data_IF_741962251567
#
_entry.id   IF_741962251567
#
_cell.length_a   1.000
_cell.length_b   1.000
_cell.length_c   1.000
_cell.angle_alpha   90.00
_cell.angle_beta   90.00
_cell.angle_gamma   90.00
#
_symmetry.space_group_name_H-M   'P 1'
#
loop_
_entity.id
_entity.type
_entity.pdbx_description
1 polymer ?
#
# COMPACT_ATOMS: atom_id res chain seq x y z
N UNK A 1 -74.39 -15.79 25.69
CA UNK A 1 -73.25 -16.26 25.09
C UNK A 1 -73.39 -15.41 23.96
N UNK A 2 -72.41 -14.52 23.53
CA UNK A 2 -71.77 -14.06 22.39
C UNK A 2 -70.49 -13.19 22.25
N UNK A 3 -69.16 -12.93 22.74
CA UNK A 3 -68.52 -12.34 22.89
C UNK A 3 -67.86 -12.69 21.41
N UNK A 4 -68.11 -11.14 20.98
CA UNK A 4 -67.04 -10.56 19.72
C UNK A 4 -66.17 -9.69 19.80
N UNK A 5 -65.09 -9.07 20.08
CA UNK A 5 -64.02 -9.23 19.91
C UNK A 5 -63.54 -8.11 18.71
N UNK A 6 -62.60 -7.00 19.23
CA UNK A 6 -62.19 -5.71 18.90
C UNK A 6 -61.13 -6.56 18.41
N UNK A 7 -60.70 -6.07 16.83
CA UNK A 7 -59.34 -5.94 16.35
C UNK A 7 -59.00 -4.51 15.60
N UNK A 8 -58.18 -3.59 15.78
CA UNK A 8 -57.19 -2.35 15.70
C UNK A 8 -56.66 -2.31 14.35
N UNK A 9 -56.71 -2.50 13.17
CA UNK A 9 -55.87 -3.07 12.22
C UNK A 9 -54.64 -1.47 12.04
N UNK A 10 -53.56 -2.04 12.65
CA UNK A 10 -52.69 -1.19 13.06
C UNK A 10 -51.40 -1.18 11.61
N UNK A 11 -51.65 -0.73 10.41
CA UNK A 11 -50.80 -0.86 9.58
C UNK A 11 -49.74 -0.24 9.18
N UNK A 12 -48.24 -0.98 10.21
CA UNK A 12 -46.97 -0.59 9.90
C UNK A 12 -46.38 -0.38 8.51
N UNK A 13 -46.05 0.65 7.92
CA UNK A 13 -45.39 0.49 6.59
C UNK A 13 -44.07 0.40 6.66
N UNK A 14 -43.70 -0.71 6.90
CA UNK A 14 -42.25 -0.94 6.92
C UNK A 14 -41.31 -0.85 5.52
N UNK A 15 -41.02 0.55 5.20
CA UNK A 15 -40.40 0.59 3.72
C UNK A 15 -39.16 0.11 4.00
N UNK A 16 -38.62 -0.71 2.96
CA UNK A 16 -37.12 -1.17 3.06
C UNK A 16 -36.29 -0.28 2.86
N UNK A 17 -35.53 0.39 3.91
CA UNK A 17 -34.55 0.94 3.36
C UNK A 17 -33.75 0.14 2.38
N UNK A 18 -33.67 0.48 1.17
CA UNK A 18 -32.73 0.25 0.50
C UNK A 18 -31.44 1.10 0.89
N UNK A 19 -30.76 -0.08 1.68
CA UNK A 19 -29.35 0.40 1.74
C UNK A 19 -28.37 0.80 0.64
N UNK A 20 -28.57 1.56 -0.16
CA UNK A 20 -27.51 1.76 -1.18
C UNK A 20 -25.91 0.99 -1.27
N UNK A 21 -25.78 0.60 -1.92
CA UNK A 21 -24.32 0.22 -1.47
C UNK A 21 -23.27 1.06 -1.22
N UNK A 22 -22.94 1.20 0.19
CA UNK A 22 -22.00 2.40 0.32
C UNK A 22 -20.83 1.82 -0.35
N UNK A 23 -20.26 3.14 -1.05
CA UNK A 23 -18.78 3.16 -1.57
C UNK A 23 -18.08 2.50 -0.97
N UNK A 24 -17.63 0.98 -0.97
CA UNK A 24 -16.51 0.40 0.08
C UNK A 24 -15.51 1.09 -0.35
N UNK A 25 -14.97 2.01 -0.22
CA UNK A 25 -13.73 2.76 -0.68
C UNK A 25 -12.59 1.62 0.37
N UNK A 26 -12.07 1.07 -0.39
CA UNK A 26 -11.56 0.02 0.00
C UNK A 26 -10.51 0.50 1.14
N UNK A 27 -10.63 -0.10 2.45
CA UNK A 27 -9.83 0.35 3.67
C UNK A 27 -8.84 -0.79 3.21
N UNK A 28 -7.30 -0.29 3.14
CA UNK A 28 -6.14 -0.43 3.36
C UNK A 28 -6.32 -1.20 4.10
N UNK A 29 -6.41 -2.65 4.61
CA UNK A 29 -6.07 -3.26 5.96
C UNK A 29 -4.44 -3.27 5.93
N UNK A 30 -4.15 -2.76 7.49
CA UNK A 30 -2.81 -3.02 7.71
C UNK A 30 -2.58 -3.57 9.16
N UNK A 31 -1.96 -4.76 8.78
CA UNK A 31 -1.89 -5.40 10.44
C UNK A 31 -0.25 -5.35 10.98
N UNK A 32 0.58 -4.63 10.59
CA UNK A 32 1.50 -4.66 11.26
C UNK A 32 2.05 -3.73 12.03
N UNK A 33 3.05 -3.63 12.76
CA UNK A 33 3.52 -2.43 14.07
C UNK A 33 3.63 -1.26 12.76
N UNK A 34 4.02 -1.40 11.50
CA UNK A 34 4.37 -0.04 11.50
C UNK A 34 3.18 0.76 10.91
N UNK A 35 1.45 -0.01 11.02
CA UNK A 35 0.77 1.02 11.01
C UNK A 35 0.12 1.90 12.18
N UNK A 36 1.32 1.82 13.59
CA UNK A 36 0.91 2.10 14.46
C UNK A 36 2.89 3.22 14.41
N UNK A 37 3.27 3.20 12.76
CA UNK A 37 4.75 4.04 12.99
C UNK A 37 4.23 5.11 12.16
N UNK A 38 3.94 6.44 12.56
CA UNK A 38 3.80 7.46 12.00
C UNK A 38 4.87 7.28 10.48
N UNK A 39 6.22 6.95 10.62
CA UNK A 39 7.09 6.73 9.59
C UNK A 39 8.15 5.75 10.33
N UNK A 40 8.51 5.07 9.03
CA UNK A 40 10.09 3.72 9.05
C UNK A 40 11.24 4.72 8.44
N UNK A 41 11.88 3.92 8.66
CA UNK A 41 13.30 4.41 8.53
C UNK A 41 13.72 3.32 7.44
N UNK A 42 14.37 3.92 6.45
CA UNK A 42 14.91 2.71 5.47
C UNK A 42 16.53 3.11 5.56
N UNK A 43 17.14 2.22 5.34
CA UNK A 43 18.55 1.80 5.87
C UNK A 43 19.42 1.29 4.82
N UNK A 44 19.52 1.90 3.79
CA UNK A 44 20.97 0.47 2.67
C UNK A 44 22.04 0.46 3.45
N UNK A 45 22.34 -0.84 2.52
CA UNK A 45 23.78 -1.64 3.61
C UNK A 45 24.84 -0.90 2.62
N UNK A 46 25.15 0.22 2.01
CA UNK A 46 25.59 0.23 1.00
C UNK A 46 25.18 1.87 0.47
N UNK A 47 25.31 2.77 1.27
CA UNK A 47 24.87 4.41 1.25
C UNK A 47 26.44 5.64 0.39
N UNK A 48 26.50 5.60 -1.15
CA UNK A 48 27.02 6.71 -1.33
C UNK A 48 26.12 7.94 -1.34
N UNK A 49 25.46 7.77 -1.34
CA UNK A 49 24.37 9.53 -1.12
C UNK A 49 24.75 10.13 -0.17
N UNK A 50 24.48 11.60 -0.25
CA UNK A 50 24.27 12.38 1.03
C UNK A 50 23.16 12.61 2.73
N UNK A 51 22.66 11.71 1.61
CA UNK A 51 21.23 11.64 2.49
C UNK A 51 21.28 10.32 4.07
N UNK A 52 21.15 11.00 4.82
CA UNK A 52 21.46 10.28 6.14
C UNK A 52 20.71 9.06 6.47
N UNK A 53 19.16 9.42 6.28
CA UNK A 53 18.15 8.50 6.35
C UNK A 53 17.39 8.79 5.71
N UNK A 54 16.71 7.84 5.08
CA UNK A 54 15.70 7.33 4.34
C UNK A 54 13.99 7.32 5.17
N UNK A 55 13.51 8.64 5.56
CA UNK A 55 12.50 7.87 5.97
C UNK A 55 11.05 8.23 5.33
N UNK A 56 10.47 6.97 5.36
CA UNK A 56 9.08 7.69 4.36
C UNK A 56 7.54 6.98 5.44
N UNK A 57 6.96 8.36 5.60
CA UNK A 57 5.99 8.43 5.76
C UNK A 57 4.86 7.28 5.69
N UNK A 58 4.08 6.68 6.46
CA UNK A 58 3.53 5.41 6.18
C UNK A 58 1.98 5.79 5.97
N UNK A 59 1.38 7.16 6.25
CA UNK A 59 0.50 7.46 5.82
C UNK A 59 0.30 7.69 4.49
N UNK A 60 1.39 8.54 4.07
CA UNK A 60 1.03 8.73 2.73
C UNK A 60 1.52 7.89 1.41
N UNK A 61 2.22 6.62 1.90
CA UNK A 61 2.27 5.83 1.46
C UNK A 61 1.46 4.78 0.90
N UNK A 62 0.21 4.28 2.45
CA UNK A 62 -0.96 3.80 2.11
C UNK A 62 -1.75 4.43 1.45
N UNK A 63 -2.19 5.93 1.54
CA UNK A 63 -2.80 6.87 0.87
C UNK A 63 -2.15 6.76 -0.92
N UNK A 64 -0.67 6.78 -1.04
CA UNK A 64 -1.00 6.71 -2.37
C UNK A 64 -0.68 4.97 -2.92
N UNK A 65 -0.98 4.04 -2.13
CA UNK A 65 -1.24 2.51 -2.78
C UNK A 65 -2.68 2.52 -3.13
N UNK A 66 -3.79 3.12 -2.23
CA UNK A 66 -5.19 3.32 -2.24
C UNK A 66 -5.63 4.03 -3.66
N UNK A 67 -4.91 5.51 -4.22
CA UNK A 67 -4.50 6.29 -5.12
C UNK A 67 -4.13 5.58 -6.70
N UNK A 68 -3.29 4.58 -6.66
CA UNK A 68 -3.13 3.70 -7.66
C UNK A 68 -3.86 2.43 -7.88
N UNK A 69 -4.37 2.40 -6.86
CA UNK A 69 -5.23 0.94 -6.99
C UNK A 69 -4.31 -0.38 -6.99
N UNK A 70 -5.02 -1.28 -7.67
CA UNK A 70 -4.71 -2.74 -8.08
C UNK A 70 -4.75 -2.76 -9.89
N UNK A 71 -3.50 -2.34 -9.98
CA UNK A 71 -3.40 -2.48 -11.80
C UNK A 71 -1.95 -3.00 -11.72
N UNK A 72 -1.77 -3.87 -13.32
CA UNK A 72 -0.72 -4.53 -13.49
C UNK A 72 -0.38 -3.94 -15.29
N UNK A 73 -1.28 -2.58 -15.59
CA UNK A 73 -1.22 -1.87 -17.09
C UNK A 73 0.18 -1.95 -16.86
N UNK A 74 0.43 -1.37 -17.93
CA UNK A 74 1.66 -0.74 -18.47
C UNK A 74 1.85 0.86 -18.06
N UNK A 75 2.28 1.52 -17.19
CA UNK A 75 1.88 2.94 -17.30
C UNK A 75 3.57 3.59 -18.36
N UNK A 76 3.51 4.75 -18.47
CA UNK A 76 4.19 5.42 -18.90
C UNK A 76 6.04 5.63 -18.14
N UNK A 77 5.48 5.83 -16.87
CA UNK A 77 6.54 5.50 -16.16
C UNK A 77 7.08 4.00 -15.77
N UNK A 78 6.41 2.68 -16.08
CA UNK A 78 6.64 1.93 -15.80
C UNK A 78 6.09 1.18 -14.48
N UNK A 79 5.54 1.79 -13.84
CA UNK A 79 4.77 1.42 -12.46
C UNK A 79 3.44 1.38 -12.70
N UNK A 80 3.06 1.40 -11.51
CA UNK A 80 3.27 0.25 -10.29
C UNK A 80 3.47 -1.03 -11.63
N UNK A 81 4.45 -2.68 -10.58
CA UNK A 81 4.61 -3.45 -11.67
C UNK A 81 4.66 -4.41 -10.69
N UNK A 82 4.91 -6.10 -10.74
CA UNK A 82 4.65 -6.89 -10.30
C UNK A 82 5.90 -7.13 -9.11
N UNK A 83 6.01 -7.38 -7.90
CA UNK A 83 7.04 -7.58 -7.12
C UNK A 83 7.22 -9.28 -6.66
N UNK A 84 8.38 -10.31 -6.63
CA UNK A 84 8.33 -11.21 -6.84
C UNK A 84 8.70 -12.27 -5.32
N UNK A 85 8.91 -11.08 -4.19
CA UNK A 85 9.68 -11.39 -3.05
C UNK A 85 10.59 -12.82 -3.32
N UNK A 86 11.73 -12.41 -3.39
CA UNK A 86 12.74 -13.01 -3.54
C UNK A 86 13.69 -13.33 -2.49
N UNK A 87 13.85 -12.47 -1.41
CA UNK A 87 14.22 -12.08 -0.61
C UNK A 87 13.43 -12.60 0.62
N UNK A 88 12.46 -12.76 0.64
CA UNK A 88 11.75 -13.39 1.87
C UNK A 88 11.31 -12.59 2.57
N UNK A 89 11.22 -10.82 2.33
CA UNK A 89 11.25 -9.90 3.10
C UNK A 89 10.10 -10.04 4.56
N UNK A 90 8.91 -10.53 4.12
CA UNK A 90 7.68 -10.82 5.26
C UNK A 90 7.74 -12.17 5.92
N UNK A 91 8.82 -13.49 5.45
CA UNK A 91 8.23 -14.62 5.82
C UNK A 91 8.63 -14.45 7.29
N UNK A 92 9.79 -13.73 7.92
CA UNK A 92 9.68 -14.05 9.11
C UNK A 92 8.82 -12.79 10.19
N UNK A 93 7.82 -12.56 9.58
CA UNK A 93 6.58 -11.44 10.31
C UNK A 93 5.07 -12.00 10.15
N UNK A 94 5.06 -13.15 11.28
CA UNK A 94 3.99 -13.85 11.62
C UNK A 94 2.37 -13.53 11.09
N UNK A 95 2.37 -12.34 11.09
CA UNK A 95 0.83 -11.34 10.83
C UNK A 95 0.78 -11.07 9.41
N UNK A 96 2.07 -10.83 8.60
CA UNK A 96 2.17 -10.87 6.85
C UNK A 96 2.62 -11.94 6.38
N UNK A 97 2.69 -13.00 6.90
CA UNK A 97 3.20 -14.39 6.21
C UNK A 97 1.95 -14.49 5.61
N UNK A 98 1.60 -15.34 4.40
CA UNK A 98 0.67 -15.37 3.37
C UNK A 98 -0.22 -14.10 2.84
N UNK A 99 0.06 -12.84 2.94
CA UNK A 99 0.29 -11.78 2.65
C UNK A 99 0.94 -11.17 1.98
N UNK A 100 1.98 -10.95 2.33
CA UNK A 100 2.92 -9.98 2.00
C UNK A 100 4.45 -10.59 1.53
N UNK A 101 3.88 -12.36 0.70
CA UNK A 101 4.99 -13.36 0.34
C UNK A 101 4.98 -14.06 -1.30
N UNK A 102 3.81 -13.36 -1.72
CA UNK A 102 3.18 -13.79 -3.03
C UNK A 102 3.81 -13.07 -3.80
N UNK A 103 4.44 -13.85 -4.79
CA UNK A 103 4.97 -13.85 -6.01
C UNK A 103 3.89 -13.54 -7.03
N UNK A 104 2.47 -13.44 -7.12
CA UNK A 104 1.55 -13.21 -8.35
C UNK A 104 0.55 -12.01 -7.65
N UNK A 105 0.79 -11.72 -6.32
CA UNK A 105 -0.17 -10.67 -5.93
C UNK A 105 0.33 -9.50 -5.02
N UNK A 106 1.51 -9.03 -5.51
CA UNK A 106 2.64 -8.22 -5.01
C UNK A 106 2.56 -7.43 -5.94
N UNK A 107 2.59 -5.68 -5.91
CA UNK A 107 3.38 -4.59 -6.59
C UNK A 107 4.21 -4.20 -6.27
N UNK A 108 5.07 -3.05 -6.81
CA UNK A 108 6.17 -2.22 -6.19
C UNK A 108 5.70 -1.05 -6.74
N UNK A 109 6.01 0.14 -5.78
CA UNK A 109 5.94 1.29 -6.63
C UNK A 109 6.79 2.31 -6.02
N UNK A 110 7.62 3.26 -6.72
CA UNK A 110 8.58 4.10 -6.63
C UNK A 110 8.09 5.08 -5.23
N UNK A 111 8.39 5.50 -3.97
CA UNK A 111 8.62 6.28 -2.94
C UNK A 111 9.30 7.26 -3.04
N UNK A 112 9.24 8.62 -2.43
CA UNK A 112 10.23 9.77 -1.63
C UNK A 112 10.82 9.67 -0.44
N UNK A 113 11.54 9.74 0.15
CA UNK A 113 11.44 9.88 1.61
C UNK A 113 11.29 11.15 1.76
N UNK A 114 10.64 11.64 3.58
CA UNK A 114 10.30 13.12 3.61
C UNK A 114 10.72 14.74 3.15
N UNK A 115 12.18 14.26 3.27
CA UNK A 115 12.91 15.37 2.85
C UNK A 115 13.48 15.43 1.69
N UNK A 116 12.54 14.57 0.55
CA UNK A 116 13.33 14.60 -0.92
C UNK A 116 12.80 15.60 -1.11
N UNK A 117 13.21 16.46 -2.23
CA UNK A 117 12.68 17.72 -3.14
C UNK A 117 11.45 16.87 -4.04
N UNK A 118 11.46 16.13 -4.72
CA UNK A 118 10.20 15.44 -5.09
C UNK A 118 9.75 15.01 -4.17
N UNK A 119 8.37 14.86 -4.34
CA UNK A 119 6.95 14.13 -3.40
C UNK A 119 6.47 13.28 -3.84
N UNK A 120 6.04 12.95 -4.73
CA UNK A 120 5.45 11.66 -6.02
C UNK A 120 5.81 11.38 -7.12
N UNK A 121 5.94 10.13 -6.90
CA UNK A 121 6.37 10.14 -8.48
C UNK A 121 4.72 9.82 -9.49
N UNK A 122 5.13 10.63 -10.69
CA UNK A 122 4.37 10.61 -11.77
C UNK A 122 4.37 9.43 -12.65
N UNK A 123 3.32 8.68 -13.01
CA UNK A 123 2.89 7.52 -13.59
C UNK A 123 2.96 8.43 -14.97
N UNK A 124 2.78 9.24 -15.88
CA UNK A 124 2.72 10.08 -17.13
C UNK A 124 3.88 10.37 -17.39
N UNK A 125 5.35 10.28 -16.75
CA UNK A 125 6.72 10.72 -16.84
C UNK A 125 6.91 9.32 -16.84
N UNK A 126 7.87 9.38 -17.90
CA UNK A 126 9.14 8.05 -18.21
C UNK A 126 10.24 8.17 -16.70
N UNK A 127 10.51 6.97 -16.36
CA UNK A 127 11.50 7.05 -15.32
C UNK A 127 12.65 7.75 -15.59
N UNK A 128 13.30 8.25 -16.63
CA UNK A 128 14.27 8.38 -16.81
C UNK A 128 14.51 10.48 -16.92
N UNK A 129 12.95 10.50 -16.95
CA UNK A 129 12.76 12.22 -16.65
C UNK A 129 12.70 12.78 -15.60
N UNK A 130 12.53 11.78 -14.14
CA UNK A 130 11.72 11.76 -12.81
C UNK A 130 13.29 11.82 -12.10
N UNK A 131 12.74 12.50 -10.72
CA UNK A 131 13.99 12.35 -9.36
C UNK A 131 14.57 10.43 -9.25
N UNK A 132 15.38 10.15 -9.13
CA UNK A 132 15.30 8.52 -8.90
C UNK A 132 14.75 8.61 -7.30
N UNK A 133 14.63 7.16 -7.09
CA UNK A 133 14.01 6.66 -5.51
C UNK A 133 15.20 5.75 -5.28
N UNK A 134 15.19 5.30 -4.36
CA UNK A 134 15.93 3.70 -4.19
C UNK A 134 15.12 3.26 -2.99
N UNK A 135 14.00 3.34 -3.02
CA UNK A 135 12.88 3.25 -2.25
C UNK A 135 11.38 2.96 -3.03
N UNK A 136 10.71 1.44 -2.28
CA UNK A 136 9.45 1.26 -2.82
C UNK A 136 8.33 1.21 -1.81
N UNK A 137 7.19 1.09 -1.95
CA UNK A 137 6.26 0.57 -1.32
C UNK A 137 6.11 -0.26 -1.69
N UNK A 138 5.65 -1.63 -1.59
CA UNK A 138 5.08 -2.97 -1.27
C UNK A 138 3.28 -3.08 -0.68
N UNK A 139 2.40 -3.52 -2.00
CA UNK A 139 1.31 -3.74 -1.36
C UNK A 139 1.12 -5.32 -2.07
N UNK A 140 0.10 -5.74 -1.70
CA UNK A 140 -0.43 -6.98 -1.77
C UNK A 140 -2.37 -7.02 -2.28
N UNK A 141 -2.56 -7.99 -2.80
CA UNK A 141 -4.15 -8.11 -3.27
C UNK A 141 -4.44 -9.39 -2.50
N UNK A 142 -5.42 -9.19 -1.63
CA UNK A 142 -5.76 -10.11 -0.55
C UNK A 142 -7.03 -10.04 -0.94
N UNK A 143 -7.27 -11.11 -2.43
CA UNK A 143 -9.08 -11.23 -2.79
C UNK A 143 -9.90 -9.97 -3.35
N UNK A 144 -9.46 -9.07 -3.69
CA UNK A 144 -9.84 -7.91 -3.93
C UNK A 144 -9.42 -6.72 -3.65
N UNK A 145 -9.24 -7.44 -2.25
CA UNK A 145 -8.63 -5.89 -0.98
C UNK A 145 -7.29 -5.77 -1.04
N UNK A 146 -6.89 -4.48 -1.23
CA UNK A 146 -5.63 -3.85 -1.41
C UNK A 146 -5.02 -4.07 0.22
N UNK A 147 -3.74 -4.49 0.50
CA UNK A 147 -3.02 -4.66 1.74
C UNK A 147 -1.62 -4.07 1.64
N UNK A 148 -1.32 -3.18 2.45
CA UNK A 148 -0.29 -2.48 2.90
C UNK A 148 0.84 -3.42 3.06
N UNK A 149 2.26 -4.25 2.46
CA UNK A 149 2.77 -4.97 3.39
C UNK A 149 4.06 -3.87 3.92
N UNK A 150 4.53 -3.05 3.29
CA UNK A 150 5.51 -1.86 4.13
C UNK A 150 6.48 -1.15 2.73
N UNK A 151 7.38 -0.69 3.60
CA UNK A 151 8.62 0.02 2.27
C UNK A 151 9.49 -0.66 2.59
N UNK A 152 10.43 -0.15 1.30
CA UNK A 152 11.56 -1.24 0.97
C UNK A 152 12.64 -0.57 0.63
N UNK A 153 14.06 -0.81 0.25
CA UNK A 153 14.95 0.11 -0.18
C UNK A 153 15.97 -1.05 -0.69
N UNK A 154 16.23 -0.61 -1.91
CA UNK A 154 17.68 -1.01 -2.02
C UNK A 154 18.87 -1.19 -1.13
N UNK A 155 19.20 -2.57 -1.38
CA UNK A 155 20.42 -2.67 -0.23
C UNK A 155 21.48 -1.73 -0.84
N UNK A 156 21.81 -1.57 -1.90
CA UNK A 156 23.11 -0.50 -2.56
C UNK A 156 22.39 1.02 -2.98
N UNK A 157 22.37 1.98 -2.30
CA UNK A 157 22.58 3.58 -3.20
C UNK A 157 23.39 4.40 -3.52
N UNK A 158 23.76 4.76 -4.79
CA UNK A 158 24.62 5.13 -5.48
C UNK A 158 24.79 7.11 -4.95
N UNK A 159 25.15 7.67 -5.53
CA UNK A 159 25.15 9.49 -5.31
C UNK A 159 23.98 10.21 -5.52
N UNK A 160 23.35 9.30 -6.80
CA UNK A 160 22.77 9.80 -7.27
C UNK A 160 21.07 9.48 -6.98
N UNK A 161 20.96 8.69 -5.95
CA UNK A 161 19.83 8.05 -5.61
C UNK A 161 19.36 6.86 -6.91
N UNK A 162 20.38 6.46 -7.34
CA UNK A 162 19.87 5.02 -7.99
C UNK A 162 20.09 3.60 -7.16
N UNK A 163 19.52 3.11 -6.58
CA UNK A 163 19.37 2.04 -6.16
C UNK A 163 19.72 0.37 -7.00
N UNK A 164 19.81 -0.88 -6.62
CA UNK A 164 21.00 -1.58 -7.00
C UNK A 164 20.70 -2.96 -5.95
N UNK A 165 20.79 -3.90 -6.69
CA UNK A 165 20.83 -5.21 -6.35
C UNK A 165 19.50 -5.02 -5.47
N UNK A 166 19.55 -6.49 -4.16
CA UNK A 166 18.19 -6.74 -3.23
C UNK A 166 17.69 -5.58 -2.81
N UNK A 167 16.77 -6.06 -2.33
CA UNK A 167 15.94 -5.04 -1.18
C UNK A 167 16.08 -5.33 -0.04
N UNK A 168 15.53 -4.89 1.36
CA UNK A 168 15.51 -5.01 2.32
C UNK A 168 14.23 -3.97 3.42
N UNK A 169 13.41 -4.37 4.24
CA UNK A 169 12.20 -3.39 4.61
C UNK A 169 13.27 -2.81 5.34
N UNK A 170 12.59 -1.33 5.38
CA UNK A 170 12.11 -0.41 6.16
C UNK A 170 11.84 -0.66 7.72
N UNK A 171 12.53 0.31 8.63
CA UNK A 171 12.05 -0.40 9.85
C UNK A 171 11.58 1.11 10.80
#
# INVERSE_FOLDING_TARGET
>A
MQLTKATLALALVVSPILAAPTDVGEEIVSTNLEARAAKVVCKPDENGSNVKTFEVDVAKAQALAKKIGWTTDSSKSDYPHPFGDKEELWAHIPLEANKCNSKTRMLEYPVYWTTSKAKEWDPAKKKKDQQKTPIRLVYSNLNGALHYCGAMIHKKVSKDFSGSGDFRLCQ
#
